data_IF_834037627066
#
_entry.id   IF_834037627066
#
_cell.length_a   1.000
_cell.length_b   1.000
_cell.length_c   1.000
_cell.angle_alpha   90.00
_cell.angle_beta   90.00
_cell.angle_gamma   90.00
#
_symmetry.space_group_name_H-M   'P 1'
#
loop_
_entity.id
_entity.type
_entity.pdbx_description
1 polymer ?
#
# COMPACT_ATOMS: atom_id res chain seq x y z
N UNK A 1 -1.41 0.83 -1.53
CA UNK A 1 -0.50 2.30 -1.36
C UNK A 1 -1.59 3.62 -2.26
N UNK A 2 -1.66 4.25 -1.67
CA UNK A 2 -2.90 5.43 -1.99
C UNK A 2 -1.86 5.89 -3.00
N UNK A 3 -3.37 6.70 -3.95
CA UNK A 3 -2.68 8.07 -4.37
C UNK A 3 -2.60 9.03 -3.38
N UNK A 4 -1.54 9.71 -2.41
CA UNK A 4 -1.66 11.02 -2.13
C UNK A 4 -1.12 11.51 -2.92
N UNK A 5 -2.22 12.85 -3.35
CA UNK A 5 -1.61 14.17 -4.33
C UNK A 5 -1.48 15.16 -3.42
N UNK A 6 -0.14 15.41 -2.92
CA UNK A 6 0.33 16.33 -2.08
C UNK A 6 1.09 17.57 -2.50
N UNK A 7 0.47 18.17 -2.12
CA UNK A 7 1.22 19.69 -2.11
C UNK A 7 2.37 19.44 -1.73
N UNK A 8 3.49 19.05 -2.26
CA UNK A 8 4.86 18.82 -2.09
C UNK A 8 6.02 20.12 -2.94
N UNK A 9 6.67 20.56 -2.14
CA UNK A 9 7.78 21.12 -3.22
C UNK A 9 8.50 20.80 -3.98
N UNK A 10 8.27 19.03 -4.51
CA UNK A 10 8.62 18.70 -5.57
C UNK A 10 7.01 17.71 -6.38
N UNK A 11 8.04 18.50 -7.55
CA UNK A 11 6.55 18.30 -8.71
C UNK A 11 6.59 16.76 -9.14
N UNK A 12 5.19 16.59 -8.98
CA UNK A 12 4.66 15.17 -9.54
C UNK A 12 5.03 14.02 -8.41
N UNK A 13 5.78 14.47 -7.21
CA UNK A 13 5.35 13.81 -6.15
C UNK A 13 4.15 13.18 -5.15
N UNK A 14 3.99 12.80 -4.14
CA UNK A 14 2.62 12.31 -3.31
C UNK A 14 2.72 10.79 -3.65
N UNK A 15 3.17 9.94 -4.24
CA UNK A 15 2.83 8.21 -4.56
C UNK A 15 4.17 7.41 -3.29
N UNK A 16 3.38 7.01 -2.43
CA UNK A 16 5.04 5.81 -2.07
C UNK A 16 5.59 4.84 -3.22
N UNK A 17 5.96 5.42 -3.99
CA UNK A 17 6.69 4.62 -5.28
C UNK A 17 7.82 5.63 -5.82
N UNK A 18 8.73 5.37 -7.14
CA UNK A 18 9.24 6.46 -7.86
C UNK A 18 8.40 7.42 -8.38
N UNK A 19 7.96 8.52 -8.25
CA UNK A 19 6.95 9.21 -8.79
C UNK A 19 7.87 10.13 -10.04
N UNK A 20 6.77 10.23 -11.18
CA UNK A 20 6.70 10.71 -12.40
C UNK A 20 5.64 10.49 -13.35
N UNK A 21 5.47 10.91 -14.57
CA UNK A 21 4.33 11.05 -15.41
C UNK A 21 3.86 9.80 -15.81
N UNK A 22 2.29 9.56 -16.01
CA UNK A 22 1.81 8.13 -16.27
C UNK A 22 1.17 7.26 -14.86
N UNK A 23 0.55 6.19 -14.81
CA UNK A 23 0.38 5.52 -13.64
C UNK A 23 2.14 4.91 -12.96
N UNK A 24 1.71 4.72 -11.72
CA UNK A 24 3.39 4.98 -10.86
C UNK A 24 2.91 3.68 -9.90
N UNK A 25 1.44 3.44 -9.43
CA UNK A 25 0.54 2.51 -8.33
C UNK A 25 -0.30 1.38 -9.32
N UNK A 26 0.10 0.36 -8.74
CA UNK A 26 -0.97 -0.99 -8.91
C UNK A 26 -2.57 -0.43 -9.53
N UNK A 27 -3.19 0.47 -8.56
CA UNK A 27 -4.49 0.82 -8.66
C UNK A 27 -4.44 1.46 -9.98
N UNK A 28 -3.77 2.55 -10.73
CA UNK A 28 -3.28 3.35 -11.62
C UNK A 28 -2.99 2.61 -13.10
N UNK A 29 -2.47 1.43 -12.58
CA UNK A 29 -2.16 0.13 -14.04
C UNK A 29 -2.70 -0.44 -14.13
N UNK A 30 -3.94 -0.75 -12.79
CA UNK A 30 -5.42 -1.33 -13.48
C UNK A 30 -6.30 -0.91 -14.09
N UNK A 31 -6.44 0.40 -13.50
CA UNK A 31 -7.57 1.97 -14.45
C UNK A 31 -6.89 1.96 -16.03
N UNK A 32 -5.86 2.16 -16.15
CA UNK A 32 -5.19 2.55 -17.11
C UNK A 32 -5.61 1.55 -18.27
N UNK A 33 -5.37 0.15 -17.87
CA UNK A 33 -5.82 -1.15 -18.85
C UNK A 33 -7.43 -0.95 -18.73
N UNK A 34 -7.74 -1.10 -17.69
CA UNK A 34 -9.19 -0.91 -18.43
C UNK A 34 -9.92 0.81 -18.98
N UNK A 35 -8.79 1.56 -19.51
CA UNK A 35 -9.43 2.64 -20.27
C UNK A 35 -9.64 4.00 -19.09
N UNK A 36 -9.10 3.67 -18.12
CA UNK A 36 -9.99 4.92 -16.37
C UNK A 36 -8.63 5.30 -16.54
N UNK A 37 -8.53 6.81 -15.95
CA UNK A 37 -7.90 7.42 -15.29
C UNK A 37 -7.86 7.88 -13.54
N UNK A 38 -7.41 7.11 -12.77
CA UNK A 38 -7.84 7.18 -11.83
C UNK A 38 -6.94 8.35 -10.57
N UNK A 39 -8.36 9.26 -10.20
CA UNK A 39 -7.66 10.46 -9.68
C UNK A 39 -7.62 10.58 -8.39
N UNK A 40 -7.01 11.31 -7.51
CA UNK A 40 -7.47 11.09 -5.98
C UNK A 40 -8.74 11.82 -5.51
N UNK A 41 -9.29 11.17 -4.76
CA UNK A 41 -10.38 12.03 -4.09
C UNK A 41 -10.23 13.14 -2.83
N UNK A 42 -9.01 13.08 -2.41
CA UNK A 42 -8.76 14.16 -1.43
C UNK A 42 -7.50 14.23 -1.73
N UNK A 43 -6.87 15.59 -2.03
CA UNK A 43 -5.30 15.94 -1.89
C UNK A 43 -4.69 16.30 -0.44
N UNK A 44 -3.64 16.37 0.04
CA UNK A 44 -2.80 16.33 1.24
C UNK A 44 -1.36 17.18 1.26
N UNK A 45 -1.09 18.35 1.71
CA UNK A 45 0.13 18.38 2.50
C UNK A 45 1.00 18.42 2.68
N UNK A 46 2.31 17.46 2.75
CA UNK A 46 3.08 17.47 3.65
C UNK A 46 4.10 19.26 4.25
N UNK A 47 4.07 19.43 5.16
CA UNK A 47 4.75 20.21 5.86
C UNK A 47 6.24 19.80 6.29
N UNK A 48 7.09 19.96 5.11
CA UNK A 48 8.86 19.28 5.38
C UNK A 48 9.49 20.40 6.07
N UNK A 49 9.09 21.41 6.98
CA UNK A 49 9.45 22.14 8.19
C UNK A 49 9.64 21.49 9.83
N UNK A 50 11.19 21.32 10.08
CA UNK A 50 10.79 21.17 11.57
C UNK A 50 10.32 21.22 12.72
N UNK A 51 10.19 20.94 13.82
CA UNK A 51 9.83 19.35 13.65
C UNK A 51 8.84 18.91 13.08
N UNK A 52 8.64 17.89 11.75
CA UNK A 52 8.23 17.93 10.78
C UNK A 52 6.25 17.55 11.49
N UNK A 53 5.99 18.65 11.23
CA UNK A 53 4.57 18.99 11.68
C UNK A 53 3.75 18.19 10.24
N UNK A 54 2.85 17.63 11.31
CA UNK A 54 2.27 16.55 10.14
C UNK A 54 0.59 16.81 9.83
N UNK A 55 0.71 18.25 9.72
CA UNK A 55 -0.69 18.63 9.58
C UNK A 55 -0.59 18.55 7.85
N UNK A 56 -1.80 17.79 7.63
CA UNK A 56 -1.79 18.09 5.61
C UNK A 56 -2.78 18.31 5.87
N UNK A 57 -3.00 19.74 5.36
CA UNK A 57 -4.50 19.90 4.46
C UNK A 57 -5.05 19.15 3.66
N UNK A 58 -6.17 18.85 3.56
CA UNK A 58 -6.77 17.82 3.15
C UNK A 58 -7.82 18.49 2.20
N UNK A 59 -7.66 18.73 1.22
CA UNK A 59 -8.57 19.50 -0.05
C UNK A 59 -9.60 17.70 -0.53
N UNK A 60 -10.84 18.10 -0.73
CA UNK A 60 -11.52 17.53 -1.26
C UNK A 60 -11.20 17.57 -2.55
N UNK A 61 -11.29 16.18 -3.73
CA UNK A 61 -11.38 16.20 -5.10
C UNK A 61 -13.01 15.09 -5.41
N UNK A 62 -12.70 15.15 -7.04
CA UNK A 62 -13.56 14.69 -7.69
C UNK A 62 -13.42 12.91 -7.80
N UNK A 63 -12.04 12.63 -7.55
CA UNK A 63 -11.56 11.55 -8.29
C UNK A 63 -11.95 10.06 -7.64
N UNK A 64 -11.80 8.84 -7.83
CA UNK A 64 -12.14 7.85 -6.97
C UNK A 64 -11.15 6.65 -6.50
N UNK A 65 -9.86 7.69 -6.09
CA UNK A 65 -9.13 7.33 -5.33
C UNK A 65 -9.34 7.55 -4.07
N UNK A 66 -9.17 7.36 -3.04
CA UNK A 66 -10.09 7.46 -1.46
C UNK A 66 -8.09 7.40 -0.83
N UNK A 67 -7.77 5.77 -1.46
CA UNK A 67 -6.89 5.84 -0.40
C UNK A 67 -5.63 6.39 0.20
N UNK A 68 -4.78 6.58 1.30
CA UNK A 68 -4.11 7.43 1.85
C UNK A 68 -3.00 6.67 2.59
N UNK A 69 -1.41 7.46 2.10
CA UNK A 69 -0.51 6.59 2.78
C UNK A 69 -0.55 6.28 3.96
N UNK A 70 -0.21 5.74 5.09
CA UNK A 70 0.52 5.34 6.27
C UNK A 70 -1.32 5.69 6.92
N UNK A 71 -2.04 4.83 6.08
CA UNK A 71 -3.98 4.60 6.76
C UNK A 71 -3.24 3.39 7.35
N UNK A 72 -4.18 2.93 8.42
CA UNK A 72 -4.73 1.65 9.32
C UNK A 72 -6.05 1.54 8.71
N UNK A 73 -6.02 0.12 9.33
CA UNK A 73 -7.37 -0.18 8.79
C UNK A 73 -8.91 0.57 9.42
N UNK A 74 -8.41 0.29 11.15
CA UNK A 74 -9.68 1.01 11.70
C UNK A 74 -9.21 2.08 12.80
N UNK A 75 -8.08 2.59 12.95
CA UNK A 75 -6.89 3.44 13.50
C UNK A 75 -6.66 4.39 12.63
N UNK A 76 -6.32 5.48 13.68
CA UNK A 76 -5.59 6.84 12.86
C UNK A 76 -4.45 6.41 11.87
N UNK A 77 -3.77 6.90 10.93
CA UNK A 77 -2.47 6.36 10.62
C UNK A 77 -1.19 6.84 12.32
N UNK A 78 -0.10 6.61 11.75
CA UNK A 78 0.81 6.70 12.10
C UNK A 78 2.16 6.95 11.45
N UNK A 79 3.03 7.95 11.15
CA UNK A 79 3.96 7.75 10.51
C UNK A 79 5.20 7.14 11.49
N UNK A 80 5.32 6.16 10.76
CA UNK A 80 6.22 4.96 11.63
C UNK A 80 7.68 5.03 11.62
N UNK A 81 8.38 6.46 11.48
CA UNK A 81 9.65 6.80 12.06
C UNK A 81 9.83 7.49 12.26
N UNK A 82 8.35 8.84 13.13
CA UNK A 82 8.36 9.23 14.49
C UNK A 82 7.57 8.66 15.50
N UNK A 83 6.83 7.83 15.18
CA UNK A 83 5.43 7.55 15.98
C UNK A 83 4.35 8.53 16.20
N UNK A 84 4.74 9.21 15.46
CA UNK A 84 3.75 10.69 15.45
C UNK A 84 1.81 10.21 14.55
N UNK A 85 0.47 11.16 15.26
CA UNK A 85 -0.22 10.81 14.70
C UNK A 85 -0.29 11.27 13.30
N UNK A 86 -0.41 10.66 12.23
CA UNK A 86 -0.98 11.57 10.57
C UNK A 86 -2.38 11.51 10.48
N UNK A 87 -2.49 12.82 9.72
CA UNK A 87 -3.54 13.16 9.38
C UNK A 87 -4.38 12.10 8.51
N UNK A 88 -3.66 11.13 7.69
CA UNK A 88 -4.33 9.47 7.18
C UNK A 88 -5.58 9.39 8.09
N UNK A 89 -6.39 9.46 7.27
CA UNK A 89 -7.70 8.72 7.46
C UNK A 89 -7.81 7.51 7.37
N UNK A 90 -8.16 6.05 8.50
CA UNK A 90 -8.38 5.02 7.96
C UNK A 90 -8.50 4.51 7.08
N UNK A 91 -8.79 3.30 6.85
CA UNK A 91 -9.64 2.83 5.98
C UNK A 91 -10.77 2.93 5.93
N UNK A 92 -11.36 2.51 6.85
CA UNK A 92 -12.81 2.56 7.51
C UNK A 92 -13.58 3.35 7.05
N UNK A 93 -12.93 5.16 7.54
CA UNK A 93 -13.32 6.28 7.44
C UNK A 93 -12.94 6.39 5.80
N UNK A 94 -12.25 6.26 4.83
CA UNK A 94 -11.99 6.33 3.44
C UNK A 94 -13.93 5.32 2.83
N UNK A 95 -13.94 4.16 3.17
CA UNK A 95 -15.20 3.45 2.73
C UNK A 95 -16.03 3.82 3.30
N UNK A 96 -16.27 4.66 4.70
CA UNK A 96 -17.06 5.50 4.75
C UNK A 96 -17.59 6.43 3.69
N UNK A 97 -16.40 7.32 3.45
CA UNK A 97 -16.91 8.23 2.88
C UNK A 97 -16.86 7.92 1.40
N UNK A 98 -16.46 6.83 0.86
CA UNK A 98 -17.04 6.40 -0.29
C UNK A 98 -18.57 5.82 -0.20
N UNK A 99 -18.61 5.06 0.52
CA UNK A 99 -20.51 4.78 0.62
C UNK A 99 -21.58 5.84 0.88
N UNK A 100 -21.37 6.65 1.13
CA UNK A 100 -21.93 8.08 1.45
C UNK A 100 -21.62 8.89 -0.28
N UNK A 101 -20.90 8.89 -0.98
CA UNK A 101 -20.89 9.34 -2.50
C UNK A 101 -21.32 8.34 -3.35
N UNK A 102 -21.46 7.24 -2.97
CA UNK A 102 -21.65 6.10 -4.43
C UNK A 102 -22.99 5.72 -4.70
N UNK A 103 -23.52 6.40 -5.43
CA UNK A 103 -24.76 5.59 -6.15
C UNK A 103 -24.62 3.90 -5.59
N UNK A 104 -26.32 3.72 -5.60
CA UNK A 104 -26.62 2.30 -5.41
C UNK A 104 -26.36 1.89 -6.96
N UNK A 105 -25.33 1.21 -7.67
CA UNK A 105 -25.35 0.47 -8.79
C UNK A 105 -23.80 -0.15 -8.55
N UNK A 106 -24.64 -1.62 -9.92
CA UNK A 106 -23.62 -2.75 -9.51
C UNK A 106 -22.37 -2.31 -10.48
N UNK A 107 -21.81 -1.10 -10.49
CA UNK A 107 -20.92 -0.55 -11.45
C UNK A 107 -19.78 -0.36 -11.23
N UNK A 108 -18.98 -0.72 -9.83
CA UNK A 108 -17.76 -0.69 -9.31
C UNK A 108 -16.88 -1.70 -9.01
N UNK A 109 -15.70 -1.19 -9.81
CA UNK A 109 -14.35 -2.47 -9.50
C UNK A 109 -13.78 -1.90 -8.45
N UNK A 110 -13.70 -2.47 -7.10
CA UNK A 110 -13.49 -1.58 -5.73
C UNK A 110 -12.04 -2.37 -5.84
N UNK A 111 -10.74 -1.77 -5.79
CA UNK A 111 -9.48 -1.68 -5.69
C UNK A 111 -8.94 -1.67 -3.89
N UNK A 112 -8.82 -2.97 -3.36
CA UNK A 112 -7.99 -2.83 -2.12
C UNK A 112 -7.02 -2.93 -1.40
N UNK A 113 -6.11 -2.54 -0.70
CA UNK A 113 -5.00 -3.12 0.12
C UNK A 113 -4.99 -2.51 1.34
N UNK A 114 -4.87 -3.19 2.31
CA UNK A 114 -4.60 -2.42 3.73
C UNK A 114 -3.90 -3.03 4.83
N UNK A 115 -3.89 -2.89 6.05
CA UNK A 115 -2.83 -3.30 6.67
C UNK A 115 -1.45 -3.57 7.00
N UNK A 116 -0.78 -3.14 5.99
CA UNK A 116 0.47 -3.30 6.22
C UNK A 116 1.08 -2.19 7.48
N UNK A 117 0.47 -1.16 6.93
CA UNK A 117 0.32 0.05 8.63
C UNK A 117 0.41 -0.61 9.77
N UNK A 118 -0.61 -1.29 9.73
CA UNK A 118 -1.16 -2.10 11.08
C UNK A 118 0.33 -2.85 11.55
N UNK A 119 0.67 -4.00 10.46
CA UNK A 119 1.67 -5.04 10.64
C UNK A 119 2.65 -4.21 11.17
N UNK A 120 2.70 -3.28 10.53
CA UNK A 120 4.11 -2.52 11.14
C UNK A 120 3.89 -1.61 12.48
N UNK A 121 3.28 -0.69 12.69
CA UNK A 121 2.02 -0.48 14.29
C UNK A 121 2.99 -1.33 14.91
N UNK A 122 2.40 -2.60 14.97
CA UNK A 122 2.23 -3.86 16.38
C UNK A 122 3.85 -4.22 15.83
N UNK A 123 4.58 -4.36 15.02
CA UNK A 123 5.91 -4.39 15.35
C UNK A 123 6.98 -3.19 15.39
N UNK A 124 6.38 -2.28 15.82
CA UNK A 124 6.87 -1.24 16.46
C UNK A 124 7.18 -0.91 18.01
N UNK A 125 5.69 -1.13 17.84
CA UNK A 125 4.87 -1.47 19.91
C UNK A 125 6.83 -2.65 20.35
N UNK A 126 6.41 -4.14 19.59
CA UNK A 126 6.83 -4.70 20.26
C UNK A 126 8.70 -4.49 20.35
N UNK A 127 8.98 -4.14 18.92
CA UNK A 127 10.72 -3.02 19.27
C UNK A 127 10.94 -2.51 20.38
N UNK A 128 9.88 -1.43 20.63
CA UNK A 128 9.71 -0.54 22.03
C UNK A 128 8.99 -0.81 23.00
N UNK A 129 9.22 -1.93 23.65
CA UNK A 129 8.78 -2.45 24.69
C UNK A 129 7.41 -2.24 25.42
N UNK A 130 6.52 -1.61 24.17
CA UNK A 130 5.16 -1.08 24.71
C UNK A 130 3.90 -2.30 24.11
N UNK A 131 4.35 -3.09 23.70
CA UNK A 131 3.85 -4.65 23.70
C UNK A 131 4.22 -5.90 23.92
N UNK A 132 3.21 -6.58 24.05
CA UNK A 132 4.44 -8.13 23.84
C UNK A 132 3.83 -8.68 22.41
N UNK A 133 4.73 -9.83 21.98
CA UNK A 133 4.49 -10.02 20.46
C UNK A 133 2.88 -11.05 20.60
N UNK A 134 2.43 -11.44 21.86
CA UNK A 134 0.97 -12.15 21.86
C UNK A 134 0.14 -11.15 21.62
N UNK A 135 0.14 -9.89 22.48
CA UNK A 135 -0.88 -8.91 22.32
C UNK A 135 -0.62 -8.53 20.85
N UNK A 136 0.76 -7.90 20.30
CA UNK A 136 0.90 -7.48 19.13
C UNK A 136 0.37 -8.49 17.81
N UNK A 137 0.47 -9.58 17.95
CA UNK A 137 -0.33 -11.00 16.84
C UNK A 137 -1.64 -10.53 17.00
N UNK A 138 -2.12 -10.46 18.16
CA UNK A 138 -3.66 -10.42 18.12
C UNK A 138 -4.32 -9.06 17.99
N UNK A 139 -4.17 -8.25 17.69
CA UNK A 139 -3.90 -6.53 17.06
C UNK A 139 -3.66 -6.69 15.27
N UNK A 140 -2.88 -7.51 14.84
CA UNK A 140 -2.77 -7.67 13.56
C UNK A 140 -3.46 -8.51 12.98
N UNK A 141 -4.23 -9.61 13.80
CA UNK A 141 -5.54 -10.56 13.41
C UNK A 141 -6.76 -9.98 13.32
N UNK A 142 -7.05 -8.77 14.34
CA UNK A 142 -8.06 -7.83 14.31
C UNK A 142 -7.97 -7.52 13.13
N UNK A 143 -6.68 -6.27 12.67
CA UNK A 143 -6.90 -5.31 11.81
C UNK A 143 -7.32 -6.39 10.21
N UNK A 144 -6.53 -7.60 10.17
CA UNK A 144 -7.14 -8.25 9.08
C UNK A 144 -8.72 -8.78 8.82
N UNK A 145 -9.33 -8.81 10.09
CA UNK A 145 -10.47 -9.13 10.23
C UNK A 145 -11.59 -7.86 10.28
N UNK A 146 -11.01 -7.00 10.69
CA UNK A 146 -11.33 -5.55 9.88
C UNK A 146 -11.22 -5.19 8.96
N UNK A 147 -10.03 -5.72 8.04
CA UNK A 147 -10.09 -5.43 6.15
C UNK A 147 -10.94 -5.96 5.77
N UNK A 148 -11.29 -7.41 6.37
CA UNK A 148 -12.25 -8.03 5.69
C UNK A 148 -13.81 -7.66 5.88
N UNK A 149 -13.77 -6.92 6.76
CA UNK A 149 -15.36 -6.32 7.01
C UNK A 149 -15.54 -5.30 6.43
N UNK A 150 -14.26 -4.17 6.05
CA UNK A 150 -14.59 -3.08 5.40
C UNK A 150 -14.89 -3.53 3.38
N UNK A 151 -14.06 -4.50 3.16
CA UNK A 151 -14.39 -5.35 2.08
C UNK A 151 -15.72 -5.96 1.66
N UNK A 152 -16.50 -6.42 2.23
CA UNK A 152 -17.70 -7.23 2.88
C UNK A 152 -18.73 -6.21 2.47
N UNK A 153 -18.49 -4.67 2.97
CA UNK A 153 -19.55 -3.49 2.94
C UNK A 153 -19.28 -3.34 1.63
N UNK A 154 -18.68 -3.18 0.91
CA UNK A 154 -17.84 -2.75 -0.32
C UNK A 154 -19.00 -3.55 -1.38
N UNK A 155 -18.94 -4.95 -1.10
CA UNK A 155 -19.12 -5.57 -1.88
C UNK A 155 -20.77 -5.65 -2.12
N UNK A 156 -21.27 -4.89 -1.31
CA UNK A 156 -22.78 -4.60 -2.28
C UNK A 156 -22.58 -3.82 -3.11
N UNK A 157 -21.85 -3.08 -3.48
CA UNK A 157 -21.82 -1.92 -4.61
C UNK A 157 -21.27 -2.30 -5.74
N UNK A 158 -20.43 -4.00 -5.95
CA UNK A 158 -20.33 -4.32 -6.70
C UNK A 158 -18.84 -5.18 -6.28
N UNK A 159 -17.91 -5.62 -7.53
CA UNK A 159 -17.11 -6.40 -7.39
C UNK A 159 -15.94 -5.80 -6.91
N UNK A 160 -15.29 -6.51 -5.65
CA UNK A 160 -14.45 -6.15 -4.86
C UNK A 160 -13.27 -7.28 -4.86
N UNK A 161 -11.91 -6.25 -4.95
CA UNK A 161 -10.61 -7.19 -5.25
C UNK A 161 -9.72 -6.80 -3.46
N UNK A 162 -9.24 -7.29 -3.00
CA UNK A 162 -8.72 -7.03 -2.12
C UNK A 162 -6.88 -7.92 -2.01
N UNK A 163 -5.94 -7.49 -2.16
CA UNK A 163 -4.75 -7.85 -2.07
C UNK A 163 -4.39 -8.31 -0.01
N UNK A 164 -4.08 -9.61 -0.19
CA UNK A 164 -2.89 -9.94 1.27
C UNK A 164 -1.85 -9.07 0.77
N UNK A 165 -1.38 -9.46 2.15
CA UNK A 165 0.43 -8.24 2.39
C UNK A 165 1.28 -9.03 1.85
N UNK A 166 2.13 -8.54 0.90
CA UNK A 166 3.27 -9.51 0.45
C UNK A 166 4.36 -9.42 1.90
N UNK A 167 5.28 -10.41 1.54
CA UNK A 167 6.06 -10.87 2.07
C UNK A 167 6.74 -9.86 2.96
N UNK A 168 6.58 -9.34 3.99
CA UNK A 168 7.67 -8.17 4.52
C UNK A 168 8.85 -8.60 5.08
N UNK A 169 9.37 -9.66 5.05
CA UNK A 169 10.60 -10.12 5.60
C UNK A 169 11.44 -10.09 4.29
N UNK A 170 10.74 -9.49 3.04
CA UNK A 170 11.97 -9.83 2.15
C UNK A 170 12.14 -8.03 1.65
N UNK A 171 11.48 -7.29 2.05
CA UNK A 171 11.96 -5.75 2.13
C UNK A 171 13.17 -5.52 2.87
N UNK A 172 13.94 -4.16 2.17
CA UNK A 172 14.84 -3.71 2.62
C UNK A 172 15.32 -4.15 3.86
N UNK A 173 14.24 -2.99 4.78
CA UNK A 173 13.60 -2.46 6.34
C UNK A 173 14.08 -3.82 6.81
N UNK A 174 13.44 -5.11 6.36
CA UNK A 174 13.66 -6.76 7.04
C UNK A 174 15.16 -6.95 7.35
N UNK A 175 16.50 -6.09 6.78
CA UNK A 175 18.30 -6.35 7.26
C UNK A 175 18.43 -6.38 8.53
N UNK A 176 17.58 -5.71 9.48
CA UNK A 176 17.45 -5.76 10.55
C UNK A 176 16.42 -7.35 10.98
N UNK A 177 17.12 -7.86 11.84
CA UNK A 177 16.97 -9.44 12.56
C UNK A 177 15.76 -9.53 12.95
N UNK A 178 15.54 -8.24 14.11
CA UNK A 178 14.40 -8.80 15.06
C UNK A 178 13.06 -7.76 14.21
N UNK A 179 13.64 -7.31 13.04
CA UNK A 179 12.00 -6.31 12.13
C UNK A 179 11.56 -7.76 11.25
N UNK A 180 12.71 -8.31 10.46
CA UNK A 180 12.52 -9.64 9.90
C UNK A 180 11.77 -11.05 10.81
N UNK A 181 12.20 -11.17 11.99
CA UNK A 181 11.28 -11.82 12.39
C UNK A 181 9.87 -11.71 13.28
N UNK A 182 9.31 -10.36 13.05
CA UNK A 182 8.13 -9.68 13.32
C UNK A 182 7.42 -10.29 11.99
N UNK A 183 8.08 -9.77 10.84
CA UNK A 183 7.41 -10.07 9.36
C UNK A 183 7.18 -11.26 9.04
N UNK A 184 7.74 -12.33 9.35
CA UNK A 184 7.98 -13.77 9.46
C UNK A 184 6.92 -14.53 10.03
N UNK A 185 6.51 -13.35 11.22
CA UNK A 185 5.23 -13.96 11.92
C UNK A 185 3.59 -13.09 11.54
N UNK A 186 3.68 -11.83 11.82
CA UNK A 186 2.97 -11.20 11.30
C UNK A 186 1.78 -11.47 10.12
N UNK A 187 3.02 -11.24 8.71
CA UNK A 187 2.72 -11.42 7.64
C UNK A 187 1.67 -12.36 7.18
N UNK A 188 2.21 -13.56 7.45
CA UNK A 188 1.19 -14.51 7.44
C UNK A 188 0.20 -14.73 8.05
N UNK A 189 0.16 -14.17 9.71
CA UNK A 189 -1.01 -14.19 10.62
C UNK A 189 -1.90 -13.63 10.08
N UNK A 190 -1.70 -12.09 9.61
CA UNK A 190 -2.76 -11.08 8.83
C UNK A 190 -3.37 -11.97 7.90
N UNK A 191 -2.41 -12.53 6.85
CA UNK A 191 -2.98 -12.73 5.35
C UNK A 191 -3.98 -14.13 5.77
N UNK A 192 -3.53 -14.96 6.37
CA UNK A 192 -4.85 -16.08 6.97
C UNK A 192 -6.12 -15.02 7.47
N UNK A 193 -5.44 -14.60 8.33
CA UNK A 193 -7.18 -14.62 9.20
C UNK A 193 -7.98 -13.22 7.83
N UNK A 194 -6.98 -12.72 7.05
CA UNK A 194 -7.86 -12.62 5.83
C UNK A 194 -8.34 -12.94 5.41
N UNK A 195 -8.24 -13.99 4.66
CA UNK A 195 -8.47 -15.55 3.82
C UNK A 195 -9.16 -16.21 4.29
N UNK A 196 -9.52 -16.69 5.60
CA UNK A 196 -10.57 -16.62 6.83
C UNK A 196 -12.02 -15.96 6.38
N UNK A 197 -11.38 -15.03 6.52
CA UNK A 197 -12.97 -14.00 7.56
C UNK A 197 -13.47 -13.49 5.16
N UNK A 198 -12.87 -13.96 4.86
CA UNK A 198 -13.75 -13.61 2.93
C UNK A 198 -13.46 -15.09 2.76
N UNK A 199 -13.52 -15.73 3.11
CA UNK A 199 -13.61 -17.07 2.61
C UNK A 199 -15.63 -17.68 2.08
N UNK A 200 -15.72 -17.71 1.01
CA UNK A 200 -16.95 -17.73 0.39
C UNK A 200 -17.58 -16.67 0.41
N UNK A 201 -17.32 -15.52 0.45
CA UNK A 201 -17.60 -14.15 0.55
C UNK A 201 -18.09 -13.63 -1.19
N UNK A 202 -17.58 -14.50 -2.14
CA UNK A 202 -17.63 -13.94 -3.42
C UNK A 202 -16.00 -12.12 -3.66
N UNK A 203 -15.54 -12.00 -2.89
CA UNK A 203 -14.80 -11.02 -2.40
C UNK A 203 -13.44 -11.43 -3.41
N UNK A 204 -13.05 -10.72 -4.07
CA UNK A 204 -11.47 -11.50 -5.21
C UNK A 204 -10.45 -11.08 -3.83
N UNK A 205 -9.75 -12.05 -3.39
CA UNK A 205 -8.42 -12.12 -2.94
C UNK A 205 -7.41 -12.42 -3.48
N UNK A 206 -6.73 -11.58 -3.93
CA UNK A 206 -4.89 -11.77 -4.84
C UNK A 206 -3.90 -12.22 -3.97
N UNK A 207 -3.58 -12.94 -4.02
CA UNK A 207 -2.05 -13.51 -3.67
C UNK A 207 -1.02 -12.68 -3.57
N UNK A 208 -0.78 -11.58 -3.16
CA UNK A 208 0.22 -10.59 -3.24
C UNK A 208 1.78 -11.51 -2.43
N UNK A 209 1.56 -11.98 -1.48
CA UNK A 209 2.26 -12.34 -0.75
C UNK A 209 3.07 -13.75 -1.37
N UNK A 210 2.88 -14.86 -2.09
CA UNK A 210 3.00 -15.39 -3.56
C UNK A 210 4.03 -14.71 -4.38
N UNK A 211 3.50 -13.82 -5.12
CA UNK A 211 3.87 -12.85 -6.03
C UNK A 211 5.60 -12.12 -5.36
N UNK A 212 5.16 -11.95 -3.94
CA UNK A 212 6.43 -11.35 -3.66
C UNK A 212 7.67 -12.14 -3.68
N UNK A 213 7.47 -13.44 -2.96
CA UNK A 213 8.21 -14.37 -3.19
C UNK A 213 9.05 -14.85 -4.40
N UNK A 214 8.02 -15.21 -5.23
CA UNK A 214 7.68 -15.85 -6.55
C UNK A 214 9.15 -14.32 -7.53
N UNK A 215 9.05 -13.16 -7.14
CA UNK A 215 9.89 -12.18 -7.80
C UNK A 215 10.92 -12.01 -6.85
N UNK A 216 11.01 -12.45 -6.16
CA UNK A 216 12.04 -12.54 -5.11
C UNK A 216 13.05 -14.10 -5.96
N UNK A 217 12.48 -14.89 -5.47
CA UNK A 217 13.15 -16.17 -6.46
C UNK A 217 13.69 -16.25 -7.68
N UNK A 218 12.63 -15.55 -8.53
CA UNK A 218 12.76 -15.31 -10.24
C UNK A 218 12.78 -13.98 -10.71
N UNK A 219 13.69 -13.12 -10.41
CA UNK A 219 13.69 -12.02 -10.83
C UNK A 219 13.50 -11.79 -12.04
N UNK A 220 14.17 -12.07 -12.86
CA UNK A 220 14.21 -12.49 -14.34
C UNK A 220 13.35 -12.22 -15.43
N UNK A 221 12.30 -12.95 -14.80
CA UNK A 221 10.83 -13.66 -15.20
C UNK A 221 10.18 -11.92 -14.57
N UNK A 222 10.13 -11.63 -14.13
CA UNK A 222 9.60 -10.06 -13.66
C UNK A 222 10.28 -8.77 -14.23
N UNK A 223 11.07 -9.05 -14.84
CA UNK A 223 12.18 -7.88 -15.51
C UNK A 223 12.96 -7.22 -14.27
N UNK A 224 13.32 -7.63 -13.18
CA UNK A 224 14.07 -7.17 -12.07
C UNK A 224 15.61 -7.74 -11.67
N UNK A 225 16.35 -6.52 -11.99
CA UNK A 225 18.13 -6.77 -11.96
C UNK A 225 18.14 -6.80 -10.21
N UNK A 226 17.70 -6.41 -9.67
CA UNK A 226 17.54 -6.21 -8.08
C UNK A 226 16.49 -6.18 -7.53
N UNK A 227 16.12 -6.84 -6.59
CA UNK A 227 15.25 -7.15 -5.26
C UNK A 227 15.60 -6.89 -3.79
N UNK A 228 16.86 -6.42 -3.34
CA UNK A 228 17.41 -6.59 -2.52
C UNK A 228 17.68 -4.97 -2.03
N UNK A 229 18.34 -4.14 -2.81
CA UNK A 229 18.24 -2.64 -2.89
C UNK A 229 17.56 -1.83 -3.39
N UNK A 230 17.61 -0.68 -2.88
CA UNK A 230 16.49 0.59 -3.18
C UNK A 230 16.85 1.31 -4.27
N UNK A 231 15.86 1.69 -5.12
CA UNK A 231 15.97 2.57 -6.35
C UNK A 231 16.32 4.01 -6.43
N UNK A 232 15.73 4.37 -5.26
CA UNK A 232 15.65 6.00 -5.12
C UNK A 232 17.20 6.01 -3.74
N UNK A 233 17.57 7.38 -4.65
CA UNK A 233 18.93 8.25 -3.77
C UNK A 233 18.06 9.05 -1.97
N UNK A 234 17.96 7.84 -1.70
CA UNK A 234 17.55 8.26 -0.21
C UNK A 234 17.85 9.81 1.21
N UNK A 235 19.17 9.55 0.62
CA UNK A 235 20.12 10.02 1.31
C UNK A 235 20.49 11.83 0.52
N UNK A 236 19.80 11.70 -0.51
CA UNK A 236 19.76 13.03 -1.01
C UNK A 236 17.94 13.56 -1.51
N UNK A 237 17.22 12.34 -0.15
CA UNK A 237 16.32 13.24 -0.58
C UNK A 237 15.57 14.03 1.36
N UNK A 238 14.91 14.83 1.33
CA UNK A 238 14.55 15.76 2.44
C UNK A 238 14.14 15.07 3.26
N UNK A 239 13.17 13.87 2.70
CA UNK A 239 12.87 13.31 3.95
C UNK A 239 13.09 11.58 2.87
N UNK A 240 13.58 10.68 3.80
CA UNK A 240 14.08 9.42 3.22
C UNK A 240 13.20 8.24 2.81
N UNK A 241 11.97 8.80 2.27
CA UNK A 241 10.85 8.12 1.70
C UNK A 241 10.46 8.04 0.41
N UNK A 242 10.22 7.13 -0.09
CA UNK A 242 9.89 7.32 -2.18
C UNK A 242 8.55 8.25 -2.06
N UNK A 243 7.92 8.51 -1.03
CA UNK A 243 6.87 9.61 -1.29
C UNK A 243 7.80 10.84 -2.13
N UNK A 244 8.93 10.94 -1.85
CA UNK A 244 9.92 12.40 -2.58
C UNK A 244 10.25 11.78 -3.56
N UNK A 245 10.49 10.44 -3.77
CA UNK A 245 11.67 9.99 -4.86
C UNK A 245 10.83 10.17 -6.11
N UNK A 246 11.74 10.57 -7.27
CA UNK A 246 11.47 10.46 -8.73
C UNK A 246 12.09 10.42 -9.76
N UNK A 247 11.78 10.03 -10.96
CA UNK A 247 12.59 9.87 -12.17
C UNK A 247 14.17 9.93 -11.80
N UNK A 248 14.41 11.63 -11.45
CA UNK A 248 15.19 11.98 -11.25
C UNK A 248 16.41 12.24 -10.18
N UNK A 249 15.74 11.02 -9.13
CA UNK A 249 16.47 11.10 -7.98
C UNK A 249 16.75 9.53 -7.83
N UNK A 250 17.15 8.70 -8.46
CA UNK A 250 16.99 7.40 -8.88
C UNK A 250 18.79 7.28 -8.93
N UNK A 251 18.92 5.87 -8.34
CA UNK A 251 20.03 5.51 -8.09
C UNK A 251 21.21 4.85 -9.39
N UNK A 252 20.23 4.69 -10.66
CA UNK A 252 19.98 3.94 -11.81
C UNK A 252 18.97 4.44 -12.46
N UNK A 253 19.49 5.14 -13.98
CA UNK A 253 17.59 5.83 -14.59
C UNK A 253 17.04 4.20 -14.86
N UNK A 254 17.09 2.97 -14.53
CA UNK A 254 16.23 2.32 -15.00
C UNK A 254 15.56 1.30 -13.67
N UNK A 255 16.11 2.48 -12.52
CA UNK A 255 15.64 1.36 -11.01
C UNK A 255 14.37 1.84 -11.21
N UNK A 256 13.52 2.50 -11.49
CA UNK A 256 12.07 2.55 -11.59
C UNK A 256 11.12 1.32 -11.87
N UNK A 257 12.34 0.45 -12.66
CA UNK A 257 11.49 -0.73 -13.26
C UNK A 257 12.26 -2.03 -13.42
N UNK A 258 13.86 -1.88 -12.87
CA UNK A 258 14.71 -2.70 -12.57
C UNK A 258 14.76 -3.21 -11.18
N UNK A 259 14.21 -2.07 -10.72
CA UNK A 259 14.47 -2.66 -9.33
C UNK A 259 13.04 -3.11 -8.31
N UNK A 260 12.92 -3.98 -7.62
CA UNK A 260 11.59 -4.15 -6.99
C UNK A 260 11.13 -3.35 -5.78
N UNK A 261 12.41 -2.80 -5.08
CA UNK A 261 12.13 -1.87 -4.26
C UNK A 261 12.29 0.19 -4.45
N UNK A 262 11.25 0.72 -3.91
CA UNK A 262 11.52 1.78 -4.35
C UNK A 262 12.51 3.08 -3.24
N UNK A 263 12.14 2.35 -1.63
CA UNK A 263 12.73 2.82 -0.39
C UNK A 263 12.31 1.34 0.24
N UNK A 264 13.58 1.74 1.61
CA UNK A 264 12.92 0.33 2.37
C UNK A 264 11.83 -0.44 2.67
N UNK A 265 10.99 0.09 2.14
CA UNK A 265 9.22 -0.82 2.32
C UNK A 265 8.50 -1.11 1.33
N UNK A 266 8.36 -0.03 0.48
CA UNK A 266 7.85 0.59 -0.64
C UNK A 266 8.21 -0.36 -2.23
N UNK A 267 7.56 -0.49 -3.27
CA UNK A 267 7.48 -1.05 -4.22
C UNK A 267 7.82 0.27 -5.37
N UNK A 268 8.90 -0.36 -6.46
CA UNK A 268 8.79 0.36 -7.28
C UNK A 268 7.54 0.57 -8.71
N UNK A 269 7.40 1.45 -9.64
CA UNK A 269 6.37 1.14 -10.23
C UNK A 269 6.78 -0.10 -11.29
N UNK A 270 7.78 -0.92 -11.30
CA UNK A 270 7.75 -2.16 -11.89
C UNK A 270 6.97 -2.94 -11.48
N UNK A 271 7.58 -3.01 -9.90
CA UNK A 271 6.89 -4.04 -9.01
C UNK A 271 5.35 -3.65 -8.81
N UNK A 272 4.77 -2.85 -9.14
CA UNK A 272 3.29 -2.26 -9.22
C UNK A 272 2.87 -2.81 -10.39
N UNK A 273 3.49 -2.55 -10.92
CA UNK A 273 3.25 -2.63 -12.37
C UNK A 273 2.96 -4.55 -12.59
N UNK A 274 3.97 -5.26 -12.02
CA UNK A 274 3.73 -6.98 -11.89
C UNK A 274 2.46 -7.14 -10.90
N UNK A 275 2.34 -6.23 -10.11
CA UNK A 275 0.99 -6.56 -9.30
C UNK A 275 -0.18 -6.38 -9.91
N UNK A 276 -0.19 -5.09 -10.63
CA UNK A 276 -1.46 -5.17 -11.66
C UNK A 276 -1.57 -6.07 -12.52
N UNK A 277 -0.67 -6.62 -13.44
CA UNK A 277 -1.00 -7.97 -14.13
C UNK A 277 -1.04 -8.93 -13.32
N UNK A 278 -0.94 -9.46 -12.37
CA UNK A 278 -1.75 -10.41 -11.63
C UNK A 278 -2.92 -10.27 -10.70
N UNK A 279 -3.28 -9.07 -10.65
CA UNK A 279 -4.79 -8.44 -10.31
C UNK A 279 -5.44 -8.97 -11.68
N UNK A 280 -5.51 -8.11 -12.60
CA UNK A 280 -5.75 -8.09 -14.01
C UNK A 280 -6.03 -10.03 -14.42
N UNK A 281 -5.11 -10.82 -14.05
CA UNK A 281 -5.23 -12.06 -14.73
C UNK A 281 -5.88 -12.63 -13.75
N UNK A 282 -6.00 -12.16 -12.19
CA UNK A 282 -7.25 -13.21 -11.58
C UNK A 282 -8.69 -12.68 -11.66
N UNK A 283 -8.63 -11.54 -12.18
CA UNK A 283 -9.91 -10.96 -12.49
C UNK A 283 -10.88 -11.77 -13.32
N UNK A 284 -9.40 -11.56 -14.69
CA UNK A 284 -10.28 -13.23 -15.95
C UNK A 284 -10.32 -14.16 -15.96
N UNK A 285 -9.27 -14.66 -15.08
CA UNK A 285 -9.49 -16.38 -14.46
C UNK A 285 -10.67 -16.34 -13.98
N UNK A 286 -11.25 -15.39 -12.93
CA UNK A 286 -12.70 -15.15 -12.34
C UNK A 286 -14.11 -15.20 -13.10
N UNK A 287 -14.03 -14.74 -14.68
CA UNK A 287 -15.20 -14.11 -15.50
C UNK A 287 -15.36 -12.72 -14.82
N UNK A 288 -14.43 -11.79 -13.82
CA UNK A 288 -15.07 -10.88 -14.07
C UNK A 288 -14.67 -9.39 -14.78
N UNK A 289 -13.58 -9.82 -16.21
CA UNK A 289 -13.13 -9.02 -16.62
C UNK A 289 -13.61 -10.19 -18.19
#
# INVERSE_FOLDING_TARGET
MGTYAVALPVAGAGRFTVNGSGPRVWTEFVAAELGQTLRPNQSGGVTLTAPVAQTFPTLLGDGLSYAQGGARVDAQGVNQITGVSTSSVSIRQQVDRFLAQAEMADRYLVLMNGGGNDIAHWGQRVLSGLSTPQDALTGVVAAAQQMAGQALRLHALGRVVVLNQADGALAPVASNPNVRALYQVFTPAFNAALASALQGSGVVLVDQFSLSRDIAARPAVYGFANTSQVACRLDSLPLPSAILCTDQTLVDPNAATTYQWADTLHGTPGYHRALALKVLADLRAQGVL
#
